data_IF_384835792954
#
_entry.id   IF_384835792954
#
_cell.length_a   1.000
_cell.length_b   1.000
_cell.length_c   1.000
_cell.angle_alpha   90.00
_cell.angle_beta   90.00
_cell.angle_gamma   90.00
#
_symmetry.space_group_name_H-M   'P 1'
#
loop_
_entity.id
_entity.type
_entity.pdbx_description
1 polymer ?
#
# COMPACT_ATOMS: atom_id res chain seq x y z
N UNK A 1 -5.60 -28.59 3.45
CA UNK A 1 -4.95 -27.37 3.60
C UNK A 1 -3.56 -27.36 2.74
N UNK A 2 -2.90 -26.64 2.35
CA UNK A 2 -1.39 -26.43 2.01
C UNK A 2 -0.20 -26.09 3.28
N UNK A 3 0.73 -26.46 3.54
CA UNK A 3 1.56 -26.41 4.45
C UNK A 3 1.52 -25.34 4.74
N UNK A 4 1.90 -24.43 3.71
CA UNK A 4 2.38 -22.42 3.70
C UNK A 4 1.15 -21.80 4.53
N UNK A 5 -0.23 -22.35 3.77
CA UNK A 5 -2.01 -22.21 4.59
C UNK A 5 -1.88 -22.67 4.91
N UNK A 6 -1.40 -23.38 6.21
CA UNK A 6 -1.37 -23.92 7.73
C UNK A 6 -0.95 -22.54 8.23
N UNK A 7 0.18 -22.56 8.13
CA UNK A 7 1.61 -21.31 8.80
C UNK A 7 0.79 -20.09 8.52
N UNK A 8 0.25 -19.41 7.59
CA UNK A 8 -0.11 -18.24 7.18
C UNK A 8 -0.42 -18.24 8.38
N UNK A 9 -2.25 -19.02 8.32
CA UNK A 9 -3.58 -19.12 9.18
C UNK A 9 -2.94 -19.46 10.69
N UNK A 10 -2.61 -20.20 10.73
CA UNK A 10 -1.39 -20.09 12.47
C UNK A 10 -0.91 -18.55 12.78
N UNK A 11 -0.01 -18.19 12.09
CA UNK A 11 0.39 -16.96 12.55
C UNK A 11 -0.53 -15.69 12.20
N UNK A 12 -1.55 -15.66 11.37
CA UNK A 12 -2.46 -14.91 11.73
C UNK A 12 -3.30 -15.08 12.91
N UNK A 13 -3.80 -16.12 13.42
CA UNK A 13 -4.35 -16.79 14.71
C UNK A 13 -3.77 -16.04 15.55
N UNK A 14 -2.66 -16.28 16.04
CA UNK A 14 -1.87 -16.21 16.97
C UNK A 14 -2.12 -14.71 16.91
N UNK A 15 -1.29 -13.79 15.99
CA UNK A 15 -1.44 -12.54 16.05
C UNK A 15 -2.79 -11.85 16.72
N UNK A 16 -3.62 -12.18 16.23
CA UNK A 16 -4.96 -11.90 16.70
C UNK A 16 -5.62 -11.81 18.03
N UNK A 17 -5.09 -13.38 18.70
CA UNK A 17 -5.97 -13.74 19.89
C UNK A 17 -4.67 -13.21 20.80
N UNK A 18 -3.45 -13.06 20.79
CA UNK A 18 -2.39 -12.32 21.47
C UNK A 18 -2.63 -10.56 21.67
N UNK A 19 -3.12 -10.21 20.65
CA UNK A 19 -3.51 -8.74 20.36
C UNK A 19 -4.85 -8.36 21.15
N UNK A 20 -5.99 -9.37 21.22
CA UNK A 20 -7.26 -9.21 22.15
C UNK A 20 -6.95 -9.19 23.32
N UNK A 21 -5.70 -10.23 23.68
CA UNK A 21 -5.84 -11.02 24.90
C UNK A 21 -4.82 -9.42 25.55
N UNK A 22 -3.91 -8.84 24.87
CA UNK A 22 -3.42 -7.90 25.91
C UNK A 22 -3.90 -6.51 25.53
N UNK A 23 -4.53 -6.02 24.54
CA UNK A 23 -5.98 -4.99 24.92
C UNK A 23 -7.16 -5.23 25.60
N UNK A 24 -7.40 -6.47 25.81
CA UNK A 24 -7.98 -6.81 27.61
C UNK A 24 -7.39 -6.90 28.85
N UNK A 25 -6.33 -6.95 28.90
CA UNK A 25 -5.57 -7.12 29.96
C UNK A 25 -4.99 -5.37 30.19
N UNK A 26 -4.50 -4.25 29.36
CA UNK A 26 -4.46 -3.02 29.42
C UNK A 26 -5.97 -2.14 29.91
N UNK A 27 -7.07 -3.28 29.58
CA UNK A 27 -8.33 -2.36 29.85
C UNK A 27 -8.99 -2.67 31.14
N UNK A 28 -8.89 -3.87 31.56
CA UNK A 28 -8.96 -4.92 32.86
C UNK A 28 -8.01 -3.96 34.21
N UNK A 29 -6.41 -3.28 33.73
CA UNK A 29 -6.00 -3.19 34.68
C UNK A 29 -5.42 -1.46 34.85
N UNK A 30 -6.24 -1.01 34.22
CA UNK A 30 -6.42 0.13 34.26
C UNK A 30 -5.31 1.05 33.59
N UNK A 31 -4.59 0.21 32.70
CA UNK A 31 -3.55 0.54 31.93
C UNK A 31 -3.52 1.66 31.16
N UNK A 32 -4.99 1.42 30.37
CA UNK A 32 -5.44 2.18 29.57
C UNK A 32 -4.64 3.38 28.95
N UNK A 33 -4.54 4.42 29.78
CA UNK A 33 -3.96 5.66 29.39
C UNK A 33 -2.54 5.35 28.76
N UNK A 34 -1.93 3.89 28.70
CA UNK A 34 -0.68 3.99 28.25
C UNK A 34 -0.54 3.50 26.91
N UNK A 35 -1.98 3.08 26.17
CA UNK A 35 -2.34 2.76 25.25
C UNK A 35 -2.65 4.12 24.14
N UNK A 36 -1.52 5.14 24.04
CA UNK A 36 -1.78 6.48 23.52
C UNK A 36 -1.18 6.68 21.72
N UNK A 37 -2.46 6.31 21.00
CA UNK A 37 -2.25 6.35 19.64
C UNK A 37 -1.53 7.56 19.19
N UNK A 38 -2.40 8.99 19.89
CA UNK A 38 -1.93 10.37 19.47
C UNK A 38 -0.17 10.31 19.51
N UNK A 39 0.66 9.80 20.90
CA UNK A 39 2.15 9.66 20.64
C UNK A 39 2.35 9.14 19.82
N UNK A 40 2.09 7.47 19.29
CA UNK A 40 2.26 7.11 18.26
C UNK A 40 2.28 7.98 16.78
N UNK A 41 1.41 8.59 16.43
CA UNK A 41 0.81 9.27 15.42
C UNK A 41 2.06 10.60 15.27
N UNK A 42 2.30 11.28 16.96
CA UNK A 42 2.72 12.77 16.55
C UNK A 42 4.84 12.16 16.92
N UNK A 43 4.97 11.17 17.58
CA UNK A 43 6.45 10.99 17.44
C UNK A 43 6.80 10.32 16.24
N UNK A 44 6.12 9.58 15.67
CA UNK A 44 6.30 9.03 13.92
C UNK A 44 6.69 10.04 13.34
N UNK A 45 8.12 9.83 12.81
CA UNK A 45 8.26 11.16 11.29
C UNK A 45 7.21 11.31 10.94
N UNK A 46 6.67 12.06 9.98
CA UNK A 46 6.09 12.79 8.78
C UNK A 46 6.90 11.73 7.61
N UNK A 47 7.91 11.93 7.16
CA UNK A 47 8.70 11.35 6.14
C UNK A 47 8.34 10.06 6.15
N UNK A 48 8.81 9.07 6.94
CA UNK A 48 8.01 7.68 6.94
C UNK A 48 6.93 7.45 6.52
N UNK A 49 5.64 8.10 6.50
CA UNK A 49 4.35 8.12 5.93
C UNK A 49 4.41 8.55 4.71
N UNK A 50 5.10 9.39 4.28
CA UNK A 50 5.12 10.53 3.25
C UNK A 50 5.75 9.60 1.97
N UNK A 51 7.37 8.74 2.18
CA UNK A 51 7.74 8.01 1.44
C UNK A 51 7.48 6.86 1.02
N UNK A 52 6.81 6.35 2.45
CA UNK A 52 5.91 5.05 2.36
C UNK A 52 5.34 5.22 1.04
N UNK A 53 3.92 6.22 1.46
CA UNK A 53 3.28 6.12 0.17
C UNK A 53 4.01 6.68 -1.03
N UNK A 54 4.29 7.50 -1.47
CA UNK A 54 5.43 7.50 -2.64
C UNK A 54 5.61 6.32 -3.43
N UNK A 55 6.23 4.96 -2.60
CA UNK A 55 6.79 4.00 -2.93
C UNK A 55 5.85 2.95 -3.32
N UNK A 56 5.08 3.12 -1.85
CA UNK A 56 3.13 2.03 -2.42
C UNK A 56 3.00 2.49 -3.26
N UNK A 57 2.54 3.45 -3.73
CA UNK A 57 2.02 4.07 -5.00
C UNK A 57 2.30 3.69 -6.55
N UNK A 58 3.49 3.59 -6.73
CA UNK A 58 4.18 2.83 -7.81
C UNK A 58 4.56 1.49 -7.62
N UNK A 59 4.68 1.02 -6.58
CA UNK A 59 5.28 -0.47 -6.58
C UNK A 59 3.80 -1.35 -6.70
N UNK A 60 3.18 -1.18 -5.86
CA UNK A 60 1.09 -1.47 -5.79
C UNK A 60 1.03 -1.59 -7.56
N UNK A 61 0.72 -0.45 -8.37
CA UNK A 61 0.34 0.03 -9.44
C UNK A 61 1.06 -1.23 -10.09
N UNK A 62 2.40 -1.21 -10.26
CA UNK A 62 3.15 -2.11 -11.42
C UNK A 62 2.99 -3.39 -11.10
N UNK A 63 2.89 -3.83 -9.47
CA UNK A 63 2.55 -5.07 -9.43
C UNK A 63 0.92 -5.84 -10.00
N UNK A 64 0.50 -5.36 -9.25
CA UNK A 64 -1.13 -5.17 -10.45
C UNK A 64 -1.15 -4.93 -12.05
N UNK A 65 -0.43 -4.00 -12.26
CA UNK A 65 -0.45 -4.56 -14.00
C UNK A 65 0.73 -5.58 -14.67
N UNK A 66 1.46 -5.91 -13.93
CA UNK A 66 2.42 -7.00 -14.22
C UNK A 66 1.70 -8.17 -14.29
N UNK A 67 0.39 -8.34 -12.86
CA UNK A 67 -0.52 -9.76 -12.46
C UNK A 67 -1.65 -9.85 -13.72
N UNK A 68 -1.82 -8.59 -14.30
CA UNK A 68 -2.78 -8.23 -15.36
C UNK A 68 -2.46 -8.65 -16.89
N UNK A 69 -0.73 -8.47 -16.82
CA UNK A 69 -0.29 -8.60 -18.30
C UNK A 69 -0.24 -10.01 -18.44
N UNK A 70 0.27 -10.80 -17.42
CA UNK A 70 0.91 -12.26 -16.84
C UNK A 70 -0.72 -13.34 -17.50
N UNK A 71 -1.96 -12.91 -16.75
CA UNK A 71 -2.73 -13.29 -17.10
C UNK A 71 -3.86 -13.07 -18.46
N UNK A 72 -3.81 -12.01 -18.87
CA UNK A 72 -4.00 -12.03 -20.20
C UNK A 72 -2.92 -12.51 -21.11
N UNK A 73 -1.83 -12.19 -21.22
CA UNK A 73 -0.62 -13.23 -21.99
C UNK A 73 -0.49 -13.92 -22.29
N UNK A 74 -0.90 -15.24 -21.64
CA UNK A 74 -0.81 -16.54 -21.19
C UNK A 74 -2.11 -17.09 -22.12
N UNK A 75 -2.73 -16.24 -21.82
CA UNK A 75 -4.71 -16.82 -22.22
C UNK A 75 -4.67 -15.95 -24.16
N UNK A 76 -3.66 -15.29 -24.38
CA UNK A 76 -3.53 -14.38 -25.90
C UNK A 76 -2.28 -15.59 -26.34
N UNK A 77 -1.40 -15.80 -25.80
CA UNK A 77 -0.07 -17.05 -26.50
C UNK A 77 -1.02 -18.19 -26.47
N UNK A 78 -1.76 -19.14 -25.86
CA UNK A 78 -2.60 -20.05 -25.93
C UNK A 78 -3.44 -20.68 -26.76
N UNK A 79 -4.70 -19.21 -27.18
CA UNK A 79 -5.39 -19.00 -28.13
C UNK A 79 -4.89 -19.17 -29.40
N UNK A 80 -3.52 -17.94 -29.61
CA UNK A 80 -2.98 -17.66 -30.56
C UNK A 80 -2.58 -18.66 -31.93
N UNK A 81 -2.58 -20.44 -31.17
CA UNK A 81 -1.83 -21.06 -31.85
C UNK A 81 -2.35 -21.52 -32.72
N UNK A 82 -4.17 -21.48 -32.58
CA UNK A 82 -5.27 -22.56 -33.18
C UNK A 82 -5.48 -21.03 -34.08
N UNK A 83 -5.65 -19.92 -33.88
CA UNK A 83 -6.33 -18.66 -34.30
C UNK A 83 -5.49 -17.06 -34.28
N UNK A 84 -4.09 -17.30 -35.04
CA UNK A 84 -3.25 -16.60 -34.66
C UNK A 84 -3.61 -15.15 -34.64
N UNK A 85 -4.54 -15.16 -35.55
CA UNK A 85 -5.96 -13.25 -35.92
C UNK A 85 -6.07 -12.73 -34.63
N UNK A 86 -6.13 -13.54 -33.39
CA UNK A 86 -6.24 -12.85 -31.87
C UNK A 86 -5.49 -11.98 -31.63
N UNK A 87 -4.00 -12.47 -31.99
CA UNK A 87 -2.73 -11.49 -31.49
C UNK A 87 -3.09 -10.76 -31.58
N UNK A 88 -3.58 -9.29 -32.40
CA UNK A 88 -3.36 -8.11 -32.66
C UNK A 88 -4.69 -7.90 -31.77
N UNK A 89 -5.35 -8.30 -32.05
CA UNK A 89 -7.10 -7.27 -32.05
C UNK A 89 -7.03 -7.83 -30.08
N UNK A 90 -6.85 -8.11 -29.15
CA UNK A 90 -7.06 -8.38 -27.89
C UNK A 90 -5.23 -8.00 -27.48
N UNK A 91 -4.56 -7.26 -28.58
CA UNK A 91 -3.57 -6.06 -27.62
C UNK A 91 -3.88 -4.97 -26.52
N UNK A 92 -5.50 -4.85 -26.74
CA UNK A 92 -6.11 -3.66 -26.38
C UNK A 92 -6.16 -3.68 -24.82
N UNK A 93 -6.34 -5.20 -24.56
CA UNK A 93 -6.59 -5.28 -23.21
C UNK A 93 -4.96 -5.32 -22.46
N UNK A 94 -3.73 -5.16 -22.98
CA UNK A 94 -2.30 -5.25 -22.49
C UNK A 94 -2.50 -4.03 -22.15
N UNK A 95 -2.99 -3.25 -23.16
CA UNK A 95 -2.45 -1.42 -22.92
C UNK A 95 -3.45 -1.42 -22.19
N UNK A 96 -4.57 -1.61 -21.67
CA UNK A 96 -5.23 -1.56 -20.01
C UNK A 96 -4.67 -1.76 -19.15
N UNK A 97 -3.64 -2.30 -19.08
CA UNK A 97 -3.09 -3.16 -18.30
C UNK A 97 -1.45 -1.89 -17.66
N UNK A 98 -0.79 -1.72 -18.97
CA UNK A 98 -0.09 -0.49 -19.17
C UNK A 98 -0.22 0.83 -18.45
N UNK A 99 -1.77 1.35 -19.28
CA UNK A 99 -2.42 2.52 -18.41
C UNK A 99 -2.19 2.53 -16.80
N UNK A 100 -2.93 1.41 -16.41
CA UNK A 100 -2.71 1.19 -14.44
C UNK A 100 -1.12 1.40 -14.13
N UNK A 101 -0.46 0.98 -14.76
CA UNK A 101 1.28 1.31 -14.21
C UNK A 101 1.45 3.39 -14.75
N UNK A 102 1.00 3.83 -15.66
CA UNK A 102 1.05 5.04 -16.18
C UNK A 102 0.61 5.72 -14.99
N UNK A 103 -0.83 5.21 -14.82
CA UNK A 103 -1.23 6.34 -13.66
C UNK A 103 -0.93 6.08 -11.93
N UNK A 104 -0.12 5.26 -11.99
CA UNK A 104 0.53 4.67 -11.10
C UNK A 104 1.92 6.00 -10.78
N UNK A 105 2.41 5.72 -12.06
CA UNK A 105 4.10 6.38 -11.53
C UNK A 105 3.95 8.26 -11.87
N UNK A 106 2.57 8.46 -12.71
CA UNK A 106 2.75 10.05 -12.20
C UNK A 106 2.04 10.81 -10.75
N UNK A 107 1.08 9.59 -10.49
CA UNK A 107 0.39 10.29 -9.34
C UNK A 107 2.13 10.33 -7.95
N UNK A 108 2.83 9.31 -8.14
CA UNK A 108 3.60 8.98 -7.45
C UNK A 108 4.70 10.43 -7.95
N UNK A 109 5.10 10.64 -8.40
CA UNK A 109 5.88 12.23 -8.96
C UNK A 109 5.10 13.04 -8.30
N UNK A 110 3.85 13.22 -8.87
CA UNK A 110 3.16 14.68 -7.96
C UNK A 110 3.68 14.56 -6.62
N UNK A 111 2.99 13.26 -5.88
CA UNK A 111 3.12 13.38 -4.61
C UNK A 111 4.17 13.67 -3.99
N UNK A 112 5.48 13.06 -4.68
CA UNK A 112 6.45 13.70 -4.59
C UNK A 112 7.51 14.77 -4.58
N UNK A 113 6.84 15.68 -5.68
CA UNK A 113 7.00 17.07 -5.71
C UNK A 113 6.18 17.90 -4.30
N UNK A 114 5.59 17.39 -4.11
CA UNK A 114 5.02 17.82 -2.79
C UNK A 114 5.97 17.93 -1.58
N UNK A 115 7.06 16.78 -1.59
CA UNK A 115 7.64 17.00 -0.42
C UNK A 115 8.70 17.57 -0.15
N UNK A 116 8.63 18.36 0.89
CA UNK A 116 9.64 19.49 1.56
C UNK A 116 10.40 19.00 2.64
N UNK A 117 11.58 19.17 2.82
CA UNK A 117 12.06 19.34 4.07
C UNK A 117 11.81 20.21 4.94
N UNK A 118 11.53 20.14 6.31
CA UNK A 118 11.13 20.91 7.15
C UNK A 118 12.02 20.86 8.63
N UNK A 119 12.63 21.87 8.99
CA UNK A 119 13.43 22.13 10.47
C UNK A 119 12.75 22.51 12.00
N UNK A 120 11.23 22.30 12.03
CA UNK A 120 10.68 22.63 12.89
C UNK A 120 10.89 21.34 14.10
N UNK A 121 11.23 21.47 15.43
CA UNK A 121 10.98 20.76 16.46
C UNK A 121 9.52 20.53 17.66
N UNK A 122 8.81 21.28 16.76
CA UNK A 122 7.42 21.20 17.89
C UNK A 122 6.59 20.87 17.02
N UNK A 123 5.55 19.91 17.44
CA UNK A 123 4.18 19.48 16.92
C UNK A 123 3.34 20.12 16.36
N UNK A 124 3.46 21.30 17.03
CA UNK A 124 2.42 22.48 16.21
C UNK A 124 2.26 22.87 15.30
N UNK A 125 4.14 23.41 15.47
CA UNK A 125 4.50 23.97 13.77
C UNK A 125 4.47 22.53 12.76
N UNK A 126 5.09 21.75 12.89
CA UNK A 126 4.64 20.42 12.13
C UNK A 126 3.25 20.54 11.76
N UNK A 127 2.60 20.20 12.40
CA UNK A 127 1.17 20.09 12.02
C UNK A 127 0.53 21.31 11.10
N UNK A 128 0.63 22.54 11.53
CA UNK A 128 0.23 23.57 11.08
C UNK A 128 0.73 23.78 9.04
N UNK A 129 1.87 23.24 8.81
CA UNK A 129 2.46 23.07 7.73
C UNK A 129 1.95 21.73 6.61
N UNK A 130 1.62 20.70 7.36
CA UNK A 130 1.16 19.15 6.29
C UNK A 130 0.06 19.52 6.74
N UNK A 131 -0.92 20.85 6.91
CA UNK A 131 -2.25 21.15 6.22
C UNK A 131 -2.23 22.01 5.79
N UNK A 132 -2.44 21.75 4.69
CA UNK A 132 -2.24 22.98 3.75
C UNK A 132 -3.72 23.25 3.47
N UNK A 133 -4.30 23.30 4.18
CA UNK A 133 -5.84 24.12 4.98
C UNK A 133 -5.58 25.45 5.07
N UNK A 134 -4.50 25.98 4.61
CA UNK A 134 -5.42 27.65 4.39
C UNK A 134 -6.08 27.92 3.15
N UNK A 135 -7.56 26.86 3.28
CA UNK A 135 -8.61 27.75 2.70
C UNK A 135 -9.71 28.33 3.93
#
# INVERSE_FOLDING_TARGET
MTGLALLYSGLGLAFWTTMLGVGICYTIFDLGFRFDVAWFLTETSPFMWCNLGIGLAISLSVVGAAWGIYITGSSIIGGGVKAPRIKTKNLVSIIFCEAVAIYGIIMAIVISNMAEPFSAVTPEAIGARNYHADI
#
